data_IF_102106602692
#
_entry.id   IF_102106602692
#
_cell.length_a   1.000
_cell.length_b   1.000
_cell.length_c   1.000
_cell.angle_alpha   90.00
_cell.angle_beta   90.00
_cell.angle_gamma   90.00
#
_symmetry.space_group_name_H-M   'P 1'
#
loop_
_entity.id
_entity.type
_entity.pdbx_description
1 polymer ?
#
# COMPACT_ATOMS: atom_id res chain seq x y z
N UNK A 1 -14.70 -34.82 -17.33
CA UNK A 1 -13.25 -33.97 -17.40
C UNK A 1 -13.83 -32.67 -17.43
N UNK A 2 -15.06 -32.07 -18.09
CA UNK A 2 -15.24 -30.69 -17.95
C UNK A 2 -15.14 -30.21 -16.98
N UNK A 3 -16.11 -30.42 -16.13
CA UNK A 3 -16.69 -30.05 -14.75
C UNK A 3 -15.68 -29.98 -13.89
N UNK A 4 -14.58 -30.85 -13.44
CA UNK A 4 -13.54 -31.27 -13.06
C UNK A 4 -12.23 -29.75 -13.03
N UNK A 5 -12.41 -29.51 -14.70
CA UNK A 5 -11.31 -27.92 -14.87
C UNK A 5 -12.22 -26.77 -14.51
N UNK A 6 -13.57 -26.57 -13.82
CA UNK A 6 -14.12 -25.55 -13.56
C UNK A 6 -14.18 -25.41 -12.06
N UNK A 7 -14.15 -26.36 -11.12
CA UNK A 7 -14.05 -26.49 -9.63
C UNK A 7 -12.55 -26.27 -9.39
N UNK A 8 -11.19 -26.55 -10.00
CA UNK A 8 -10.15 -26.62 -10.15
C UNK A 8 -10.23 -24.91 -9.97
N UNK A 9 -10.84 -24.30 -11.16
CA UNK A 9 -10.60 -22.81 -11.30
C UNK A 9 -11.07 -21.97 -10.49
N UNK A 10 -11.98 -22.56 -9.40
CA UNK A 10 -12.60 -21.71 -8.20
C UNK A 10 -11.85 -22.00 -6.92
N UNK A 11 -11.50 -23.00 -7.01
CA UNK A 11 -10.37 -23.21 -6.02
C UNK A 11 -9.36 -22.44 -5.59
N UNK A 12 -8.77 -22.78 -6.57
CA UNK A 12 -7.62 -22.08 -7.45
C UNK A 12 -7.64 -20.12 -6.98
N UNK A 13 -9.01 -19.47 -7.17
CA UNK A 13 -9.49 -18.17 -6.57
C UNK A 13 -9.49 -18.51 -5.61
N UNK A 14 -10.09 -19.27 -5.16
CA UNK A 14 -10.72 -18.91 -3.69
C UNK A 14 -8.72 -18.74 -2.89
N UNK A 15 -7.71 -19.88 -3.40
CA UNK A 15 -6.80 -19.58 -2.42
C UNK A 15 -6.17 -18.42 -2.38
N UNK A 16 -6.40 -18.04 -3.59
CA UNK A 16 -5.25 -16.78 -4.00
C UNK A 16 -5.81 -15.77 -3.15
N UNK A 17 -7.36 -15.67 -3.09
CA UNK A 17 -8.23 -14.27 -2.40
C UNK A 17 -7.78 -14.55 -0.85
N UNK A 18 -7.82 -15.95 -0.72
CA UNK A 18 -7.17 -16.35 1.77
C UNK A 18 -5.73 -15.52 1.57
N UNK A 19 -5.33 -15.69 0.32
CA UNK A 19 -3.63 -15.40 0.39
C UNK A 19 -3.58 -13.63 0.45
N UNK A 20 -4.52 -13.28 -0.26
CA UNK A 20 -4.37 -11.77 -0.19
C UNK A 20 -5.40 -10.87 1.22
N UNK A 21 -6.40 -11.83 1.49
CA UNK A 21 -7.06 -12.06 2.97
C UNK A 21 -5.98 -11.98 4.03
N UNK A 22 -5.07 -12.86 3.85
CA UNK A 22 -3.80 -13.04 4.95
C UNK A 22 -3.22 -11.70 4.85
N UNK A 23 -2.69 -11.76 3.70
CA UNK A 23 -1.88 -10.05 3.06
C UNK A 23 -2.43 -9.29 4.24
N UNK A 24 -3.70 -8.65 3.60
CA UNK A 24 -4.43 -7.36 4.40
C UNK A 24 -4.28 -7.40 5.87
N UNK A 25 -4.38 -8.95 6.35
CA UNK A 25 -4.58 -8.34 7.80
C UNK A 25 -2.87 -8.62 8.59
N UNK A 26 -2.14 -9.24 7.95
CA UNK A 26 -0.54 -8.85 8.36
C UNK A 26 -0.53 -7.14 8.21
N UNK A 27 -0.87 -6.87 7.17
CA UNK A 27 -0.60 -5.66 6.95
C UNK A 27 -1.43 -4.34 7.78
N UNK A 28 -2.44 -4.46 8.19
CA UNK A 28 -3.08 -3.95 9.57
C UNK A 28 -2.91 -4.11 10.48
N UNK A 29 -2.37 -5.63 11.13
CA UNK A 29 -1.26 -5.86 11.93
C UNK A 29 -0.09 -4.95 12.22
N UNK A 30 0.57 -5.55 10.87
CA UNK A 30 1.66 -4.39 11.16
C UNK A 30 2.08 -2.75 11.39
N UNK A 31 0.87 -2.33 10.80
CA UNK A 31 0.44 -0.95 10.62
C UNK A 31 -0.05 -0.27 11.80
N UNK A 32 -1.09 -0.95 12.71
CA UNK A 32 -1.26 -1.10 14.25
C UNK A 32 0.14 -1.26 14.84
N UNK A 33 0.69 -2.46 14.65
CA UNK A 33 1.82 -2.17 15.77
C UNK A 33 2.94 -1.18 15.52
N UNK A 34 3.15 -0.47 14.14
CA UNK A 34 4.22 0.65 14.59
C UNK A 34 3.25 1.91 15.22
N UNK A 35 1.71 1.97 14.83
CA UNK A 35 1.29 3.55 15.84
C UNK A 35 0.85 3.42 16.91
N UNK A 36 1.00 1.85 17.34
CA UNK A 36 1.32 1.98 19.07
C UNK A 36 2.44 1.74 19.08
N UNK A 37 3.75 2.27 18.69
CA UNK A 37 5.32 2.11 18.87
C UNK A 37 5.84 3.72 18.99
N UNK A 38 5.41 4.19 20.43
CA UNK A 38 5.37 5.73 20.26
C UNK A 38 7.25 5.94 19.67
N UNK A 39 7.99 4.82 20.33
CA UNK A 39 9.56 5.22 19.71
C UNK A 39 9.71 4.83 18.52
N UNK A 40 9.74 4.16 17.81
CA UNK A 40 9.85 4.34 16.11
C UNK A 40 9.20 5.20 15.96
N UNK A 41 8.06 5.76 15.95
CA UNK A 41 7.67 7.00 15.54
C UNK A 41 7.83 8.39 16.11
N UNK A 42 8.62 8.77 17.05
CA UNK A 42 9.38 9.14 17.89
C UNK A 42 10.62 9.53 17.16
N UNK A 43 11.67 8.70 16.63
CA UNK A 43 12.48 8.10 16.13
C UNK A 43 12.34 8.54 14.53
N UNK A 44 11.14 8.72 13.58
CA UNK A 44 11.34 8.98 12.78
C UNK A 44 11.47 10.56 12.91
N UNK A 45 10.97 11.27 13.34
CA UNK A 45 11.72 12.63 13.03
C UNK A 45 12.53 12.89 12.98
N UNK A 46 13.50 12.38 13.22
CA UNK A 46 14.82 12.41 13.04
C UNK A 46 15.13 12.65 10.78
N UNK A 47 14.39 11.59 10.43
CA UNK A 47 14.66 10.99 9.37
C UNK A 47 13.57 12.23 8.49
N UNK A 48 13.14 12.93 8.59
CA UNK A 48 13.01 14.22 7.54
C UNK A 48 13.12 15.25 7.66
N UNK A 49 14.53 15.37 7.20
CA UNK A 49 14.95 17.06 6.74
C UNK A 49 13.94 17.28 5.25
N UNK A 50 14.03 19.23 5.54
CA UNK A 50 13.03 19.69 4.59
C UNK A 50 11.68 19.63 5.03
N UNK A 51 11.17 20.08 3.35
CA UNK A 51 9.44 21.20 3.58
C UNK A 51 8.52 20.25 4.27
N UNK A 52 8.32 18.91 4.40
CA UNK A 52 7.66 18.07 5.49
C UNK A 52 7.58 18.13 6.59
N UNK A 53 8.70 19.00 7.09
CA UNK A 53 8.62 19.45 8.83
C UNK A 53 7.82 20.53 9.11
N UNK A 54 6.43 20.99 8.41
CA UNK A 54 5.33 21.74 8.60
C UNK A 54 4.57 20.55 8.82
N UNK A 55 4.83 19.41 8.64
CA UNK A 55 3.36 18.71 9.42
C UNK A 55 3.18 18.31 10.65
N UNK A 56 2.30 18.51 10.95
CA UNK A 56 1.75 18.56 12.67
C UNK A 56 2.33 16.79 13.09
N UNK A 57 2.28 16.17 12.99
CA UNK A 57 2.26 14.73 12.88
C UNK A 57 3.94 14.15 12.05
N UNK A 58 4.45 13.05 12.41
CA UNK A 58 5.95 13.04 11.63
C UNK A 58 5.39 12.01 10.45
N UNK A 59 6.63 11.84 9.58
CA UNK A 59 5.83 10.88 8.61
C UNK A 59 5.31 9.60 8.29
N UNK A 60 5.83 8.82 9.25
CA UNK A 60 6.04 7.42 9.63
C UNK A 60 4.64 7.19 10.48
N UNK A 61 3.88 8.21 10.96
CA UNK A 61 2.62 8.51 11.66
C UNK A 61 1.31 7.77 10.22
N UNK A 62 1.47 9.01 9.21
CA UNK A 62 0.86 9.45 8.21
C UNK A 62 1.05 7.51 7.14
N UNK A 63 2.29 6.86 7.26
CA UNK A 63 2.65 5.82 6.44
C UNK A 63 1.58 4.83 7.13
N UNK A 64 2.16 4.31 8.54
CA UNK A 64 1.74 3.37 9.21
C UNK A 64 -0.20 3.54 9.42
N UNK A 65 -0.52 4.79 9.55
CA UNK A 65 -2.28 4.97 8.96
C UNK A 65 -2.52 4.18 7.66
N UNK A 66 -1.50 4.78 6.55
CA UNK A 66 -1.62 4.48 5.08
C UNK A 66 -2.15 2.80 5.01
N UNK A 67 -0.65 2.36 5.14
CA UNK A 67 -0.29 0.75 5.39
C UNK A 67 -1.90 0.56 6.39
N UNK A 68 -2.00 0.38 7.33
CA UNK A 68 -3.61 0.35 7.97
C UNK A 68 -4.57 -0.23 7.51
N UNK A 69 -4.97 1.39 6.58
CA UNK A 69 -6.20 1.34 5.78
C UNK A 69 -6.27 0.34 4.66
N UNK A 70 -4.42 0.29 3.44
CA UNK A 70 -4.52 -0.24 2.87
C UNK A 70 -4.68 -1.87 2.56
N UNK A 71 -4.10 -2.70 3.97
CA UNK A 71 -4.42 -3.77 4.66
C UNK A 71 -5.76 -4.04 4.98
N UNK A 72 -6.99 -2.92 5.62
CA UNK A 72 -8.21 -3.07 5.69
C UNK A 72 -8.81 -3.32 4.17
N UNK A 73 -8.55 -2.25 3.32
CA UNK A 73 -8.99 -2.96 2.06
C UNK A 73 -8.45 -4.05 1.79
N UNK A 74 -7.22 -4.20 1.36
CA UNK A 74 -6.63 -5.67 1.14
C UNK A 74 -8.10 -6.73 1.49
N UNK A 75 -7.79 -6.54 2.61
CA UNK A 75 -8.29 -7.64 3.06
C UNK A 75 -9.92 -7.98 3.22
N UNK A 76 -10.77 -6.49 3.15
CA UNK A 76 -12.12 -6.56 2.67
C UNK A 76 -12.32 -6.92 1.55
N UNK A 77 -11.60 -6.92 0.48
CA UNK A 77 -11.35 -6.94 -1.45
C UNK A 77 -11.09 -8.70 -1.32
N UNK A 78 -10.07 -9.81 -0.22
CA UNK A 78 -10.15 -10.64 -0.33
C UNK A 78 -11.27 -11.43 0.17
N UNK A 79 -12.22 -10.61 1.18
CA UNK A 79 -13.44 -11.45 1.62
C UNK A 79 -14.67 -11.50 0.67
N UNK A 80 -14.60 -10.61 -0.42
CA UNK A 80 -15.22 -10.24 -1.63
C UNK A 80 -15.01 -11.04 -2.82
N UNK A 81 -13.57 -11.38 -2.79
CA UNK A 81 -13.14 -12.40 -3.39
C UNK A 81 -13.70 -14.09 -3.04
N UNK A 82 -13.16 -14.20 -1.84
CA UNK A 82 -13.77 -15.49 -0.96
C UNK A 82 -15.36 -15.73 -1.58
N UNK A 83 -15.94 -14.84 -1.04
CA UNK A 83 -17.66 -14.68 -1.49
C UNK A 83 -17.67 -14.86 -2.93
N UNK A 84 -16.82 -13.58 -3.92
CA UNK A 84 -17.85 -13.96 -5.37
C UNK A 84 -17.24 -16.27 -6.02
N UNK A 85 -16.08 -16.19 -5.16
CA UNK A 85 -15.58 -17.61 -5.38
C UNK A 85 -16.87 -18.81 -5.49
N UNK A 86 -17.68 -18.49 -4.72
CA UNK A 86 -19.46 -19.17 -4.30
C UNK A 86 -19.68 -18.73 -5.27
N UNK A 87 -20.09 -17.73 -5.75
CA UNK A 87 -21.56 -17.09 -6.54
C UNK A 87 -20.88 -17.27 -7.72
N UNK A 88 -22.67 -17.72 -8.78
CA UNK A 88 -22.21 -17.54 -10.31
C UNK A 88 -22.42 -16.21 -11.07
N UNK A 89 -22.83 -15.19 -10.00
CA UNK A 89 -22.84 -14.01 -10.93
C UNK A 89 -21.78 -13.16 -11.53
N UNK A 90 -21.90 -13.22 -13.19
CA UNK A 90 -21.15 -12.51 -13.98
C UNK A 90 -20.79 -11.35 -13.59
N UNK A 91 -21.58 -10.48 -13.03
CA UNK A 91 -21.77 -8.79 -12.88
C UNK A 91 -20.43 -8.42 -11.43
N UNK A 92 -20.55 -9.57 -10.38
CA UNK A 92 -19.89 -9.48 -9.31
C UNK A 92 -18.27 -10.30 -9.99
N UNK A 93 -17.98 -10.66 -9.86
CA UNK A 93 -16.88 -11.31 -11.17
C UNK A 93 -16.32 -10.47 -11.73
N UNK A 94 -16.75 -10.07 -12.95
CA UNK A 94 -16.49 -8.36 -13.49
C UNK A 94 -15.86 -7.32 -12.99
N UNK A 95 -17.06 -6.79 -11.86
CA UNK A 95 -16.82 -5.37 -10.80
C UNK A 95 -15.31 -6.26 -9.90
N UNK A 96 -15.42 -7.48 -9.19
CA UNK A 96 -14.37 -7.68 -8.41
C UNK A 96 -12.89 -7.58 -9.58
N UNK A 97 -12.97 -8.22 -10.61
CA UNK A 97 -11.75 -7.98 -11.59
C UNK A 97 -11.21 -6.98 -11.78
N UNK A 98 -12.15 -5.32 -12.08
CA UNK A 98 -11.85 -4.62 -12.32
C UNK A 98 -11.37 -3.35 -10.83
N UNK A 99 -11.81 -4.04 -9.68
CA UNK A 99 -11.24 -3.45 -8.24
C UNK A 99 -9.76 -4.04 -8.13
N UNK A 100 -9.48 -4.99 -8.45
CA UNK A 100 -8.03 -5.80 -8.50
C UNK A 100 -7.01 -4.97 -8.94
N UNK A 101 -7.89 -4.76 -10.72
CA UNK A 101 -7.07 -4.40 -11.20
C UNK A 101 -6.69 -2.69 -10.87
N UNK A 102 -7.68 -2.03 -10.13
CA UNK A 102 -7.25 -0.62 -10.15
C UNK A 102 -6.11 -0.94 -8.88
N UNK A 103 -6.55 -1.65 -8.26
CA UNK A 103 -5.40 -2.01 -7.06
C UNK A 103 -4.41 -2.05 -7.17
N UNK A 104 -4.02 -2.97 -8.03
CA UNK A 104 -2.29 -3.53 -8.78
C UNK A 104 -2.24 -2.79 -9.15
N UNK A 105 -2.61 -1.30 -10.39
CA UNK A 105 -2.49 -0.64 -11.12
C UNK A 105 -1.54 0.36 -10.13
N UNK A 106 -2.53 1.17 -9.25
CA UNK A 106 -2.34 1.85 -8.15
C UNK A 106 -1.11 1.53 -6.69
N UNK A 107 -0.91 0.60 -6.62
CA UNK A 107 0.28 -0.11 -5.92
C UNK A 107 1.69 -0.11 -6.72
N UNK A 108 1.36 -0.50 -7.84
CA UNK A 108 2.61 -0.92 -8.63
C UNK A 108 3.13 0.65 -8.92
N UNK A 109 2.15 1.77 -9.07
CA UNK A 109 2.79 3.04 -9.01
C UNK A 109 3.51 3.51 -7.78
N UNK A 110 2.41 3.44 -6.83
CA UNK A 110 3.35 3.81 -5.37
C UNK A 110 4.23 3.19 -4.86
N UNK A 111 4.76 1.90 -5.07
CA UNK A 111 5.75 1.29 -5.18
C UNK A 111 6.88 1.35 -6.11
N UNK A 112 6.77 1.72 -7.60
CA UNK A 112 7.63 2.31 -8.25
C UNK A 112 7.94 3.81 -7.52
N UNK A 113 7.59 4.48 -7.21
CA UNK A 113 7.66 6.17 -6.46
C UNK A 113 8.24 5.35 -5.61
N UNK A 114 8.08 4.81 -4.46
CA UNK A 114 9.04 4.24 -3.23
C UNK A 114 10.15 4.00 -4.02
N UNK A 115 10.45 3.40 -4.41
CA UNK A 115 11.54 2.17 -5.57
C UNK A 115 12.73 3.59 -5.97
N UNK A 116 11.88 4.79 -6.04
CA UNK A 116 13.08 5.61 -7.22
C UNK A 116 12.76 6.54 -6.09
N UNK A 117 12.40 6.55 -5.19
CA UNK A 117 12.50 8.15 -3.64
C UNK A 117 13.95 8.37 -3.12
N UNK A 118 14.61 7.53 -2.97
CA UNK A 118 15.91 7.84 -2.36
C UNK A 118 16.67 8.07 -3.31
N UNK A 119 16.46 7.37 -4.46
CA UNK A 119 17.61 8.34 -5.57
C UNK A 119 17.21 9.59 -6.05
N UNK A 120 15.48 9.84 -5.86
CA UNK A 120 15.21 11.26 -6.85
C UNK A 120 15.09 12.45 -5.59
N UNK A 121 14.98 11.99 -4.62
CA UNK A 121 15.26 13.31 -3.50
C UNK A 121 16.48 13.30 -3.01
N UNK A 122 17.13 12.43 -3.14
CA UNK A 122 18.34 12.43 -2.48
C UNK A 122 18.58 12.44 -0.53
N UNK A 123 17.97 11.83 -0.38
CA UNK A 123 17.49 11.01 1.27
C UNK A 123 18.71 10.78 1.66
N UNK A 124 19.94 10.81 1.42
CA UNK A 124 21.15 11.09 2.49
C UNK A 124 20.84 12.02 3.39
N UNK A 125 20.73 11.13 4.54
CA UNK A 125 20.21 11.74 5.78
C UNK A 125 21.68 13.13 5.80
N UNK A 126 21.20 14.66 5.50
CA UNK A 126 22.17 15.32 5.39
C UNK A 126 22.53 15.66 7.02
N UNK A 127 23.57 15.06 7.59
CA UNK A 127 24.24 15.40 8.84
C UNK A 127 24.23 16.65 8.86
N UNK A 128 25.30 17.60 8.25
CA UNK A 128 25.07 19.09 8.09
C UNK A 128 23.81 19.66 8.68
N UNK A 129 22.25 19.23 7.67
CA UNK A 129 21.61 19.89 8.16
C UNK A 129 20.77 19.47 9.20
N UNK A 130 21.10 17.95 9.61
CA UNK A 130 20.23 17.32 11.10
C UNK A 130 21.58 17.86 12.32
N UNK A 131 22.41 18.25 12.11
CA UNK A 131 23.45 18.80 13.26
C UNK A 131 23.34 20.01 13.16
N UNK A 132 23.19 20.27 12.18
CA UNK A 132 22.28 22.54 12.44
C UNK A 132 21.34 22.33 13.40
N UNK A 133 20.38 21.54 13.02
CA UNK A 133 19.12 21.37 13.56
C UNK A 133 19.38 20.72 15.21
N UNK A 134 20.16 20.24 15.75
CA UNK A 134 20.20 19.96 16.80
C UNK A 134 20.57 20.82 17.47
N UNK A 135 21.75 21.52 16.95
CA UNK A 135 22.39 22.92 17.90
C UNK A 135 21.39 23.43 18.03
N UNK A 136 20.43 24.46 17.14
CA UNK A 136 19.21 25.34 17.22
C UNK A 136 18.02 24.59 17.98
N UNK A 137 18.01 23.41 17.86
CA UNK A 137 16.61 23.12 18.43
C UNK A 137 16.36 22.37 19.85
N UNK A 138 17.47 21.74 20.22
CA UNK A 138 17.52 20.56 20.95
C UNK A 138 17.51 21.42 22.71
N UNK A 139 16.59 20.72 23.26
CA UNK A 139 16.52 22.02 24.60
C UNK A 139 15.46 22.92 24.73
N UNK A 140 15.14 23.69 23.23
CA UNK A 140 14.87 24.73 22.92
C UNK A 140 13.57 24.50 23.49
N UNK A 141 12.43 25.89 24.29
CA UNK A 141 11.22 25.55 24.43
C UNK A 141 10.36 25.30 23.14
N UNK A 142 9.12 24.47 23.29
CA UNK A 142 8.44 24.36 22.00
C UNK A 142 9.16 23.10 21.52
N UNK A 143 10.69 22.90 21.59
CA UNK A 143 10.95 21.49 20.51
C UNK A 143 11.15 20.36 21.40
N UNK A 144 10.52 20.25 22.08
CA UNK A 144 10.69 18.92 23.39
C UNK A 144 10.51 17.74 22.46
N UNK A 145 9.61 17.93 21.51
CA UNK A 145 9.73 16.85 20.58
C UNK A 145 10.97 15.75 19.95
N UNK A 146 11.63 17.06 19.54
CA UNK A 146 12.69 16.92 18.44
C UNK A 146 13.53 16.42 19.80
N UNK A 147 13.82 17.19 21.07
CA UNK A 147 14.69 16.74 21.61
C UNK A 147 14.59 15.33 22.10
N UNK A 148 13.25 14.92 22.74
CA UNK A 148 13.37 13.31 23.00
C UNK A 148 13.16 12.49 22.22
N UNK A 149 13.49 13.04 21.02
CA UNK A 149 13.70 12.34 19.56
C UNK A 149 15.06 11.90 19.51
N UNK A 150 16.20 13.01 19.70
CA UNK A 150 17.34 12.85 19.60
C UNK A 150 17.74 11.80 21.40
N UNK A 151 16.91 12.01 22.51
CA UNK A 151 17.40 11.50 23.38
C UNK A 151 17.16 9.86 23.06
N UNK A 152 16.25 9.70 22.69
CA UNK A 152 15.67 8.00 21.92
C UNK A 152 16.85 7.91 21.41
N UNK A 153 17.06 8.20 20.43
CA UNK A 153 18.29 8.19 19.41
C UNK A 153 19.21 7.69 20.22
N UNK A 154 19.95 8.58 21.24
CA UNK A 154 21.23 8.45 21.71
C UNK A 154 21.24 7.00 22.86
N UNK A 155 20.04 6.92 23.85
CA UNK A 155 20.38 5.98 24.26
C UNK A 155 19.79 4.55 23.90
N UNK A 156 19.14 4.32 22.39
CA UNK A 156 18.70 3.71 21.46
C UNK A 156 19.86 2.50 20.91
N UNK A 157 20.57 3.73 20.53
CA UNK A 157 21.79 3.37 19.82
C UNK A 157 23.02 3.13 20.23
N UNK A 158 23.07 3.80 21.72
CA UNK A 158 24.24 4.02 22.51
C UNK A 158 25.37 5.38 21.57
N UNK A 159 24.89 6.34 21.03
CA UNK A 159 25.67 7.08 20.46
C UNK A 159 25.73 8.63 20.89
N UNK A 160 26.60 9.49 20.64
CA UNK A 160 25.90 11.18 21.18
C UNK A 160 26.44 11.88 20.08
N UNK A 161 24.98 13.32 19.90
CA UNK A 161 25.45 14.05 19.02
C UNK A 161 25.21 13.01 17.42
N UNK A 162 25.17 13.94 16.48
CA UNK A 162 24.63 13.78 15.41
C UNK A 162 25.66 12.94 14.47
N UNK A 163 26.73 13.13 14.36
CA UNK A 163 28.13 12.68 13.87
C UNK A 163 29.31 12.90 15.48
N UNK A 164 29.18 13.81 15.92
CA UNK A 164 30.30 13.76 17.62
C UNK A 164 28.93 14.22 18.31
N UNK A 165 29.90 14.18 19.74
CA UNK A 165 29.21 14.46 21.25
C UNK A 165 29.84 16.25 20.99
N UNK A 166 30.65 16.69 20.11
CA UNK A 166 31.07 18.10 20.26
C UNK A 166 30.17 18.88 20.06
N UNK A 167 29.32 18.66 18.97
CA UNK A 167 28.16 19.16 18.71
C UNK A 167 27.12 20.11 19.76
N UNK A 168 27.08 19.79 20.88
CA UNK A 168 26.64 20.28 21.80
C UNK A 168 27.39 21.63 22.58
N UNK A 169 28.91 21.63 22.18
CA UNK A 169 29.60 22.48 23.06
C UNK A 169 29.00 24.12 22.30
N UNK A 170 28.56 24.00 20.85
CA UNK A 170 27.95 25.23 19.90
C UNK A 170 26.91 25.10 19.89
N UNK A 171 25.69 24.38 20.72
CA UNK A 171 24.73 23.95 20.73
C UNK A 171 24.05 25.42 21.36
N UNK A 172 22.97 26.26 21.33
CA UNK A 172 21.71 26.91 21.95
C UNK A 172 21.52 26.36 23.47
N UNK A 173 21.10 25.28 23.44
CA UNK A 173 20.93 24.57 24.53
C UNK A 173 22.26 24.73 25.62
N UNK A 174 23.62 24.46 25.38
CA UNK A 174 24.41 25.00 26.32
C UNK A 174 24.82 26.21 26.19
N UNK A 175 25.16 26.79 24.88
CA UNK A 175 25.45 28.40 25.55
C UNK A 175 24.29 29.06 26.28
N UNK A 176 23.14 28.76 26.07
CA UNK A 176 22.24 29.67 26.82
C UNK A 176 21.83 28.86 28.21
N UNK A 177 22.36 27.80 28.82
CA UNK A 177 22.50 26.98 30.10
C UNK A 177 20.59 26.34 30.39
N UNK A 178 20.09 26.26 28.65
CA UNK A 178 18.50 26.04 29.22
C UNK A 178 18.57 24.63 29.79
N UNK A 179 19.76 23.70 29.81
CA UNK A 179 19.93 22.68 30.25
C UNK A 179 20.21 22.44 31.98
N UNK A 180 19.80 21.31 33.18
CA UNK A 180 19.99 20.96 34.00
C UNK A 180 21.51 21.07 34.07
N UNK A 181 21.83 22.44 35.26
CA UNK A 181 23.12 22.16 36.33
C UNK A 181 24.26 22.24 35.21
N UNK A 182 24.81 23.39 33.98
CA UNK A 182 25.19 23.12 33.29
C UNK A 182 26.16 21.99 32.37
N UNK A 183 25.59 20.80 32.16
CA UNK A 183 25.73 19.60 31.77
C UNK A 183 26.74 19.90 30.68
N UNK A 184 27.59 19.29 30.41
CA UNK A 184 28.33 19.37 29.20
C UNK A 184 27.68 18.76 28.02
N UNK A 185 26.81 17.40 27.89
CA UNK A 185 26.39 16.67 27.11
C UNK A 185 24.64 16.13 27.87
N UNK A 186 24.00 15.86 27.08
CA UNK A 186 22.66 15.05 27.71
C UNK A 186 22.77 13.81 28.29
N UNK A 187 22.22 13.87 29.47
CA UNK A 187 22.16 12.58 30.07
C UNK A 187 22.24 11.07 29.36
N UNK A 188 21.25 11.37 28.47
CA UNK A 188 21.55 9.58 27.31
C UNK A 188 22.92 9.63 26.27
N UNK A 189 23.49 10.97 26.44
CA UNK A 189 24.92 10.68 26.43
C UNK A 189 26.00 9.86 27.05
N UNK A 190 25.52 9.45 28.42
CA UNK A 190 26.12 8.66 29.46
C UNK A 190 25.88 7.23 29.05
N UNK A 191 27.00 6.68 29.66
CA UNK A 191 26.52 4.98 29.57
C UNK A 191 25.44 5.33 31.25
N UNK A 192 24.07 4.54 30.82
CA UNK A 192 23.06 4.43 31.87
C UNK A 192 23.43 3.17 32.54
N UNK A 193 22.93 3.01 33.55
CA UNK A 193 22.59 1.59 34.84
C UNK A 193 21.24 1.55 34.05
N UNK A 194 20.23 2.14 33.87
CA UNK A 194 18.70 1.96 33.46
C UNK A 194 18.60 1.93 32.18
N UNK A 195 19.25 1.22 31.46
CA UNK A 195 19.39 1.08 30.18
C UNK A 195 18.26 0.02 29.85
N UNK A 196 18.36 -1.04 30.71
CA UNK A 196 16.38 -1.80 30.16
C UNK A 196 15.51 -1.48 30.66
N UNK A 197 15.29 -0.55 30.53
CA UNK A 197 13.77 0.35 31.05
C UNK A 197 13.57 1.08 29.46
N UNK A 198 12.39 0.62 29.34
CA UNK A 198 12.10 1.38 27.89
C UNK A 198 11.64 3.04 27.74
N UNK A 199 11.55 3.31 28.87
CA UNK A 199 11.75 4.65 29.07
C UNK A 199 12.79 5.52 29.22
N UNK A 200 14.38 4.63 29.45
CA UNK A 200 15.42 5.51 30.28
C UNK A 200 16.03 6.58 29.47
N UNK A 201 15.56 6.99 28.16
CA UNK A 201 15.45 8.09 27.30
C UNK A 201 14.70 9.60 28.13
N UNK A 202 13.54 9.14 28.96
CA UNK A 202 12.92 10.25 29.20
C UNK A 202 13.75 10.67 31.21
N UNK A 203 13.83 9.42 31.65
CA UNK A 203 14.85 9.68 33.17
C UNK A 203 16.36 9.11 32.87
N UNK A 204 16.77 9.68 32.60
CA UNK A 204 18.17 8.84 31.98
C UNK A 204 19.15 8.90 33.53
N UNK A 205 19.41 7.46 34.27
CA UNK A 205 20.09 7.08 35.18
C UNK A 205 21.50 6.95 35.35
N UNK A 206 22.75 7.89 34.98
CA UNK A 206 23.84 7.55 34.45
C UNK A 206 24.74 6.66 35.74
N UNK A 207 25.39 5.80 35.27
CA UNK A 207 26.46 5.10 35.75
C UNK A 207 27.13 6.17 36.84
N UNK A 208 27.81 7.04 36.08
CA UNK A 208 28.44 8.15 36.69
C UNK A 208 28.54 9.50 35.97
N UNK A 209 27.76 10.33 36.90
CA UNK A 209 27.11 11.64 36.21
C UNK A 209 28.32 12.17 35.98
N UNK A 210 28.83 12.50 37.01
CA UNK A 210 30.34 13.91 37.53
C UNK A 210 31.12 13.65 36.33
N UNK A 211 31.91 11.79 36.22
CA UNK A 211 32.77 11.83 35.55
C UNK A 211 32.33 11.15 33.94
N UNK A 212 31.28 11.43 33.59
CA UNK A 212 30.37 11.38 32.04
C UNK A 212 30.65 13.03 31.56
N UNK A 213 30.41 13.68 32.44
CA UNK A 213 30.26 15.18 32.31
C UNK A 213 31.59 16.06 32.47
N UNK A 214 32.34 15.58 32.36
CA UNK A 214 34.39 15.88 32.45
C UNK A 214 34.51 16.48 31.47
N UNK A 215 35.25 17.53 31.12
CA UNK A 215 35.13 18.08 29.98
C UNK A 215 36.33 17.49 29.30
N UNK A 216 37.54 16.59 30.14
CA UNK A 216 39.35 15.88 29.76
C UNK A 216 38.49 14.86 29.09
N UNK A 217 38.64 14.64 28.22
CA UNK A 217 38.38 13.53 27.32
C UNK A 217 39.07 11.64 27.80
N UNK A 218 39.84 11.68 28.54
CA UNK A 218 40.62 10.77 29.39
C UNK A 218 39.71 10.38 30.96
N UNK A 219 39.19 11.35 31.17
CA UNK A 219 37.72 11.40 32.79
C UNK A 219 36.33 10.78 32.44
N UNK A 220 36.24 10.84 31.55
CA UNK A 220 34.63 10.53 30.63
C UNK A 220 35.05 9.21 29.61
N UNK A 221 36.25 8.57 29.58
CA UNK A 221 36.42 7.45 28.90
C UNK A 221 35.89 6.06 29.45
N UNK A 222 35.15 5.53 28.76
CA UNK A 222 33.94 4.50 28.98
C UNK A 222 32.84 4.62 29.26
N UNK A 223 32.40 5.95 29.51
CA UNK A 223 31.17 6.72 30.60
C UNK A 223 30.37 7.40 29.75
N UNK A 224 30.74 7.81 28.32
CA UNK A 224 30.48 8.86 27.61
C UNK A 224 30.48 8.32 26.44
N UNK A 225 29.20 8.40 25.44
CA UNK A 225 29.48 7.88 24.29
C UNK A 225 30.11 8.73 23.18
N UNK A 226 30.94 7.87 22.70
CA UNK A 226 31.99 9.48 21.88
C UNK A 226 31.44 9.10 20.07
N UNK A 227 31.00 7.89 19.63
CA UNK A 227 30.57 8.13 18.50
C UNK A 227 28.87 8.51 18.18
N UNK A 228 29.33 9.15 17.06
CA UNK A 228 27.69 9.74 16.52
C UNK A 228 26.03 8.82 16.18
N UNK A 229 25.02 9.52 16.41
CA UNK A 229 24.44 8.75 15.54
C UNK A 229 23.97 8.50 14.44
N UNK A 230 24.33 9.43 13.36
CA UNK A 230 24.11 9.24 12.05
C UNK A 230 23.97 7.74 11.36
N UNK A 231 25.32 7.24 11.90
CA UNK A 231 25.36 5.93 11.08
C UNK A 231 24.39 5.05 11.17
N UNK A 232 24.06 4.68 12.86
CA UNK A 232 23.21 3.91 13.17
C UNK A 232 21.27 4.24 13.02
N UNK A 233 21.08 5.82 12.51
CA UNK A 233 19.90 6.32 12.33
C UNK A 233 20.10 5.99 10.85
N UNK A 234 20.97 6.25 9.92
CA UNK A 234 20.78 5.69 8.56
C UNK A 234 21.08 4.13 8.38
N UNK A 235 21.37 2.90 9.33
CA UNK A 235 21.47 1.87 8.81
C UNK A 235 19.96 1.70 9.50
N UNK A 236 19.47 1.80 10.59
CA UNK A 236 18.06 1.37 11.17
C UNK A 236 16.94 1.68 9.45
N UNK A 237 17.24 3.16 9.42
CA UNK A 237 16.04 2.82 8.45
C UNK A 237 16.24 2.44 7.22
N UNK A 238 17.49 2.30 6.66
CA UNK A 238 17.57 1.34 5.41
C UNK A 238 16.88 -0.12 5.95
N UNK A 239 17.11 -0.56 7.03
CA UNK A 239 16.41 -1.91 7.46
C UNK A 239 14.94 -1.76 7.23
N UNK A 240 14.36 -0.58 7.44
CA UNK A 240 12.73 -0.37 7.90
C UNK A 240 12.77 -0.38 6.25
N UNK A 241 12.58 0.16 5.67
CA UNK A 241 13.16 0.66 4.24
C UNK A 241 13.00 -0.88 3.41
N UNK A 242 13.98 -1.63 3.52
CA UNK A 242 14.25 -2.83 2.94
C UNK A 242 13.00 -3.78 2.66
N UNK A 243 12.31 -3.78 4.82
CA UNK A 243 11.04 -4.62 4.82
C UNK A 243 10.12 -4.03 4.30
N UNK A 244 9.96 -2.29 4.65
CA UNK A 244 8.76 -1.97 3.45
C UNK A 244 9.00 -2.41 1.98
N UNK A 245 9.48 -2.66 1.12
CA UNK A 245 10.02 -2.70 -0.21
C UNK A 245 9.38 -4.11 -0.44
N UNK A 246 10.26 -5.39 0.64
CA UNK A 246 10.14 -6.41 0.41
C UNK A 246 8.75 -6.97 0.53
N UNK A 247 8.20 -6.25 1.82
CA UNK A 247 6.56 -6.56 1.95
C UNK A 247 5.57 -6.28 0.80
N UNK A 248 6.21 -4.88 0.17
CA UNK A 248 5.06 -4.55 -1.68
C UNK A 248 5.50 -4.92 -2.06
N UNK A 249 6.80 -5.59 -2.89
CA UNK A 249 6.65 -6.84 -3.75
C UNK A 249 5.97 -8.02 -3.45
N UNK A 250 5.85 -8.60 -2.60
CA UNK A 250 5.00 -9.64 -2.09
C UNK A 250 3.46 -9.64 -2.34
N UNK A 251 3.19 -8.64 -2.14
CA UNK A 251 1.41 -7.91 -2.08
C UNK A 251 1.50 -7.69 -3.56
N UNK A 252 2.25 -7.01 -4.45
CA UNK A 252 2.57 -6.98 -5.86
C UNK A 252 1.76 -8.68 -6.48
N UNK A 253 2.67 -9.51 -6.07
CA UNK A 253 3.10 -11.05 -6.67
C UNK A 253 1.94 -11.84 -6.21
N UNK A 254 1.36 -11.18 -4.91
CA UNK A 254 -0.38 -11.76 -4.20
C UNK A 254 -1.74 -11.55 -5.33
N UNK A 255 -1.42 -10.14 -5.49
CA UNK A 255 -2.57 -9.84 -6.33
C UNK A 255 -2.28 -9.95 -8.01
N UNK A 256 -1.20 -10.20 -8.37
CA UNK A 256 -1.05 -10.76 -9.57
C UNK A 256 -1.55 -11.79 -9.77
N UNK A 257 -1.25 -13.09 -8.74
CA UNK A 257 -1.47 -14.19 -8.41
C UNK A 257 -3.50 -14.37 -8.37
N UNK A 258 -3.87 -13.16 -7.61
CA UNK A 258 -5.57 -13.30 -7.66
C UNK A 258 -6.03 -13.20 -9.24
N UNK A 259 -5.25 -12.00 -10.26
CA UNK A 259 -5.75 -11.03 -11.38
C UNK A 259 -5.75 -12.59 -12.51
N UNK A 260 -4.35 -13.52 -12.25
CA UNK A 260 -4.86 -14.29 -13.08
C UNK A 260 -5.56 -15.32 -13.07
N UNK A 261 -6.18 -15.77 -11.53
CA UNK A 261 -6.73 -16.81 -10.99
C UNK A 261 -8.09 -16.32 -11.36
N UNK A 262 -8.38 -14.92 -11.46
CA UNK A 262 -9.92 -14.39 -11.80
C UNK A 262 -9.68 -14.11 -13.18
N UNK A 263 -8.96 -14.27 -14.10
CA UNK A 263 -9.24 -14.17 -15.78
C UNK A 263 -9.23 -15.50 -16.10
N UNK A 264 -8.39 -16.67 -15.30
CA UNK A 264 -9.26 -18.75 -15.58
C UNK A 264 -10.16 -18.45 -15.00
N UNK A 265 -10.81 -18.12 -14.09
CA UNK A 265 -12.12 -18.38 -13.58
C UNK A 265 -13.40 -17.93 -14.56
N UNK A 266 -12.73 -16.66 -15.02
CA UNK A 266 -13.78 -15.81 -16.18
C UNK A 266 -13.92 -16.27 -17.33
N UNK A 267 -12.15 -16.70 -18.22
CA UNK A 267 -12.52 -17.65 -19.31
C UNK A 267 -13.46 -18.75 -19.11
N UNK A 268 -12.99 -19.59 -17.69
CA UNK A 268 -13.38 -20.77 -17.52
C UNK A 268 -15.50 -20.95 -18.34
N UNK A 269 -15.84 -19.66 -17.14
CA UNK A 269 -17.07 -19.37 -16.90
C UNK A 269 -17.94 -19.33 -18.01
N UNK A 270 -17.32 -18.02 -18.89
CA UNK A 270 -17.63 -17.76 -20.25
C UNK A 270 -17.32 -18.93 -21.73
N UNK A 271 -16.63 -19.73 -21.32
CA UNK A 271 -16.78 -20.98 -22.68
C UNK A 271 -18.19 -22.18 -21.85
N UNK A 272 -18.26 -22.42 -20.45
CA UNK A 272 -18.72 -22.76 -20.14
C UNK A 272 -20.69 -22.24 -20.38
N UNK A 273 -20.86 -21.42 -20.47
CA UNK A 273 -21.97 -20.38 -20.82
C UNK A 273 -21.96 -20.44 -22.40
N UNK A 274 -20.76 -20.45 -23.17
CA UNK A 274 -21.26 -20.82 -24.45
C UNK A 274 -21.54 -21.72 -25.15
N UNK A 275 -20.59 -22.98 -24.49
CA UNK A 275 -21.10 -24.11 -24.71
C UNK A 275 -22.73 -24.93 -24.40
N UNK A 276 -23.08 -24.28 -23.26
CA UNK A 276 -24.70 -24.26 -22.65
C UNK A 276 -25.65 -23.82 -23.75
N UNK A 277 -25.34 -22.36 -24.40
CA UNK A 277 -26.15 -21.55 -25.43
C UNK A 277 -25.65 -22.49 -26.51
N UNK A 278 -25.02 -23.07 -27.06
CA UNK A 278 -25.02 -23.79 -28.47
C UNK A 278 -25.75 -24.88 -28.75
N UNK A 279 -25.82 -26.00 -26.86
CA UNK A 279 -26.33 -27.11 -26.51
C UNK A 279 -27.96 -26.63 -26.98
N UNK A 280 -28.50 -25.63 -26.20
CA UNK A 280 -29.79 -25.54 -26.18
C UNK A 280 -30.46 -24.81 -27.89
N UNK A 281 -29.18 -24.52 -28.61
CA UNK A 281 -29.82 -23.63 -29.99
C UNK A 281 -29.89 -24.95 -30.99
N UNK A 282 -29.39 -25.99 -30.78
CA UNK A 282 -29.20 -27.47 -31.32
C UNK A 282 -30.53 -28.59 -30.81
N UNK A 283 -30.73 -28.11 -29.41
CA UNK A 283 -32.25 -29.16 -29.27
C UNK A 283 -33.04 -28.42 -29.99
N UNK A 284 -33.23 -26.87 -30.04
CA UNK A 284 -34.29 -26.19 -30.67
C UNK A 284 -34.56 -26.31 -31.92
N UNK A 285 -33.18 -26.14 -32.45
CA UNK A 285 -33.49 -26.88 -34.47
C UNK A 285 -34.08 -28.33 -34.49
N UNK A 286 -33.14 -29.30 -33.31
CA UNK A 286 -33.86 -30.78 -33.76
C UNK A 286 -35.30 -30.51 -33.71
N UNK A 287 -35.92 -30.04 -33.11
CA UNK A 287 -37.08 -30.26 -32.43
C UNK A 287 -38.17 -29.35 -33.55
N UNK A 288 -37.77 -28.61 -34.62
CA UNK A 288 -38.56 -28.15 -35.73
C UNK A 288 -39.05 -29.88 -36.74
N UNK A 289 -40.39 -29.58 -36.60
CA UNK A 289 -41.03 -30.50 -37.83
C UNK A 289 -40.79 -30.37 -38.73
N UNK A 290 -39.71 -31.48 -39.44
CA UNK A 290 -39.53 -31.47 -40.73
C UNK A 290 -41.23 -32.09 -41.61
N UNK A 291 -41.68 -30.68 -42.59
CA UNK A 291 -42.74 -30.86 -42.78
C UNK A 291 -42.56 -31.87 -44.14
N UNK A 292 -43.40 -32.87 -44.56
CA UNK A 292 -42.96 -33.82 -45.61
C UNK A 292 -42.93 -33.28 -46.61
N UNK A 293 -42.34 -33.11 -48.24
CA UNK A 293 -42.53 -32.09 -48.94
C UNK A 293 -43.32 -33.26 -49.64
N UNK A 294 -44.54 -32.93 -49.99
CA UNK A 294 -45.40 -33.79 -50.82
C UNK A 294 -45.45 -33.12 -52.06
N UNK A 295 -44.58 -34.16 -52.98
CA UNK A 295 -44.25 -34.12 -54.21
C UNK A 295 -46.08 -34.11 -55.13
N UNK A 296 -46.06 -33.55 -56.12
CA UNK A 296 -47.23 -33.36 -56.64
C UNK A 296 -46.72 -33.11 -58.02
N UNK A 297 -46.97 -33.77 -58.83
CA UNK A 297 -46.29 -33.77 -60.47
C UNK A 297 -48.02 -32.95 -61.04
N UNK A 298 -47.43 -32.24 -61.74
CA UNK A 298 -47.97 -32.07 -63.48
C UNK A 298 -48.83 -32.65 -63.87
N UNK A 299 -50.63 -31.62 -63.97
CA UNK A 299 -50.57 -31.44 -65.78
C UNK A 299 -51.83 -30.47 -65.81
N UNK A 300 -52.30 -29.29 -66.72
CA UNK A 300 -52.99 -29.28 -67.43
C UNK A 300 -54.02 -28.16 -66.35
N UNK A 301 -54.81 -26.87 -66.86
CA UNK A 301 -54.91 -25.68 -68.47
C UNK A 301 -55.35 -24.56 -67.84
N UNK A 302 -54.27 -23.97 -68.63
CA UNK A 302 -54.96 -22.70 -69.63
C UNK A 302 -55.30 -21.28 -68.91
N UNK A 303 -54.92 -20.08 -68.75
CA UNK A 303 -55.18 -18.94 -69.16
C UNK A 303 -56.46 -18.08 -69.20
N UNK A 304 -56.51 -16.40 -68.77
CA UNK A 304 -54.91 -15.54 -68.90
C UNK A 304 -55.14 -14.48 -68.10
N UNK A 305 -53.42 -14.09 -67.90
CA UNK A 305 -52.96 -13.03 -67.89
C UNK A 305 -53.54 -11.22 -68.57
N UNK A 306 -53.90 -10.34 -67.74
CA UNK A 306 -52.76 -8.93 -67.92
C UNK A 306 -52.18 -8.08 -67.31
N UNK A 307 -50.87 -8.36 -67.41
CA UNK A 307 -49.81 -7.07 -66.95
C UNK A 307 -50.06 -6.08 -65.86
N UNK A 308 -49.38 -5.67 -65.70
CA UNK A 308 -47.83 -5.15 -65.53
C UNK A 308 -46.47 -5.16 -64.80
N UNK A 309 -45.19 -5.05 -65.28
CA UNK A 309 -43.75 -5.62 -65.04
C UNK A 309 -43.43 -3.74 -63.98
N UNK A 310 -42.75 -4.32 -63.24
CA UNK A 310 -40.75 -4.83 -62.98
C UNK A 310 -40.70 -3.09 -61.94
N UNK A 311 -39.60 -2.96 -60.91
CA UNK A 311 -38.18 -2.40 -61.07
C UNK A 311 -37.76 -1.62 -60.06
N UNK A 312 -37.16 -2.83 -58.94
CA UNK A 312 -35.76 -2.58 -58.05
C UNK A 312 -36.12 -1.12 -57.27
N UNK A 313 -35.10 -1.11 -56.13
CA UNK A 313 -34.40 -0.67 -55.09
C UNK A 313 -35.14 0.28 -54.02
N UNK A 314 -34.45 -0.46 -52.79
CA UNK A 314 -34.13 -0.40 -51.31
C UNK A 314 -34.25 1.46 -51.13
N UNK A 315 -34.97 2.06 -50.60
CA UNK A 315 -34.45 2.85 -49.24
C UNK A 315 -35.80 3.31 -47.99
N UNK A 316 -35.72 2.53 -47.31
CA UNK A 316 -36.88 3.15 -45.91
C UNK A 316 -36.59 4.93 -45.11
N UNK A 317 -36.37 5.51 -45.29
CA UNK A 317 -36.25 7.06 -44.16
C UNK A 317 -37.90 7.22 -44.23
N UNK A 318 -38.06 6.82 -42.81
CA UNK A 318 -39.60 7.76 -42.13
C UNK A 318 -39.45 8.02 -40.84
N UNK A 319 -38.09 8.69 -40.47
CA UNK A 319 -38.15 9.52 -39.12
C UNK A 319 -39.44 10.13 -39.35
N UNK A 320 -40.99 10.13 -38.81
CA UNK A 320 -41.60 11.49 -38.58
C UNK A 320 -42.70 10.51 -37.10
N UNK A 321 -41.87 10.88 -35.89
CA UNK A 321 -42.98 10.39 -34.52
C UNK A 321 -43.85 11.32 -34.33
N UNK A 322 -44.83 11.11 -34.03
CA UNK A 322 -46.18 11.88 -34.00
C UNK A 322 -46.18 13.19 -33.51
N UNK A 323 -46.33 14.57 -33.64
CA UNK A 323 -46.73 15.95 -33.02
C UNK A 323 -48.24 15.67 -32.34
N UNK A 324 -48.65 16.39 -31.46
CA UNK A 324 -49.69 16.93 -31.24
C UNK A 324 -50.59 15.64 -30.47
N UNK A 325 -51.43 16.19 -29.37
CA UNK A 325 -51.33 17.52 -28.35
C UNK A 325 -51.90 17.15 -26.80
N UNK A 326 -51.48 17.95 -25.83
CA UNK A 326 -52.58 19.12 -25.54
C UNK A 326 -51.81 20.26 -24.74
N UNK A 327 -51.94 21.53 -24.96
CA UNK A 327 -52.94 22.40 -24.42
C UNK A 327 -53.40 22.65 -23.03
N UNK A 328 -53.00 23.70 -22.33
CA UNK A 328 -53.05 24.94 -22.42
C UNK A 328 -51.99 26.14 -21.69
#
# INVERSE_FOLDING_TARGET
MKALSLTGSKALLAFCNFLLLACGCTLVTGGLLVLFDSGRILLSRLLSPGPLTAMPHPLLYYLALGVTALGLLLAGVGILGCWASCLHSYLMLTAYFLIIMVILVGECAIYAISWAWPHCLGLDLDAEELTKTLQRSYGVPGQEQFTAAIDLAQSTFNCCGIVTANEYDTSLWRLQALGPNKLAVPLTCCVLENIDQAKAYLNPNPLNSTLCQALEPMRHEGLRHKKGCMDSLEQWYKEQYIIFLAAGLVIVLVEFSVLLSTILAFTKICKHKQAEKDSTKQISESNTPKIPQVSENIYQRRSPFPYSNDTYTTTSSFRQNYKLMDKA
#
